data_IF_960986618905
#
_entry.id   IF_960986618905
#
_cell.length_a   1.000
_cell.length_b   1.000
_cell.length_c   1.000
_cell.angle_alpha   90.00
_cell.angle_beta   90.00
_cell.angle_gamma   90.00
#
_symmetry.space_group_name_H-M   'P 1'
#
loop_
_entity.id
_entity.type
_entity.pdbx_description
1 polymer ?
#
# COMPACT_ATOMS: atom_id res chain seq x y z
N UNK A 1 3.57 11.69 35.55
CA UNK A 1 4.57 11.86 35.68
C UNK A 1 5.13 11.21 33.66
N UNK A 2 5.57 12.20 33.01
CA UNK A 2 5.50 11.62 31.64
C UNK A 2 6.92 11.20 31.13
N UNK A 3 7.22 9.80 30.48
CA UNK A 3 8.14 9.51 30.46
C UNK A 3 8.75 10.00 29.08
N UNK A 4 9.70 10.71 29.05
CA UNK A 4 11.03 11.31 28.15
C UNK A 4 11.08 10.25 26.65
N UNK A 5 10.58 9.48 26.07
CA UNK A 5 11.16 8.56 24.83
C UNK A 5 11.06 9.12 23.56
N UNK A 6 10.71 10.62 23.04
CA UNK A 6 10.38 11.45 22.02
C UNK A 6 11.66 12.03 21.80
N UNK A 7 12.86 12.77 22.69
CA UNK A 7 13.35 13.37 22.51
C UNK A 7 15.16 13.26 21.48
N UNK A 8 15.26 12.13 21.42
CA UNK A 8 15.84 11.70 20.36
C UNK A 8 15.75 11.54 19.03
N UNK A 9 14.30 11.18 18.74
CA UNK A 9 13.46 11.30 17.41
C UNK A 9 13.53 12.19 16.94
N UNK A 10 12.67 13.01 17.96
CA UNK A 10 12.31 14.71 17.91
C UNK A 10 13.18 15.63 17.41
N UNK A 11 14.76 15.23 17.27
CA UNK A 11 16.16 15.49 17.07
C UNK A 11 16.60 15.12 15.80
N UNK A 12 16.32 13.89 15.16
CA UNK A 12 16.44 13.29 14.37
C UNK A 12 15.31 13.59 13.27
N UNK A 13 14.63 13.73 13.20
CA UNK A 13 13.26 14.42 12.49
C UNK A 13 13.50 15.96 11.98
N UNK A 14 13.83 16.77 13.36
CA UNK A 14 14.40 18.18 13.11
C UNK A 14 15.19 18.27 12.14
N UNK A 15 16.11 17.59 12.51
CA UNK A 15 17.44 17.38 11.64
C UNK A 15 17.51 16.68 9.88
N UNK A 16 16.62 16.04 9.84
CA UNK A 16 16.21 15.00 8.52
C UNK A 16 15.60 16.28 7.70
N UNK A 17 14.51 17.49 8.61
CA UNK A 17 13.87 18.51 7.80
C UNK A 17 14.54 19.43 7.16
N UNK A 18 16.02 19.84 8.01
CA UNK A 18 16.35 21.00 7.20
C UNK A 18 17.35 20.44 6.60
N UNK A 19 17.45 19.45 6.49
CA UNK A 19 18.70 19.06 4.90
C UNK A 19 18.04 19.24 3.70
N UNK A 20 18.91 19.72 3.07
CA UNK A 20 18.50 19.90 1.44
C UNK A 20 17.57 18.91 0.78
N UNK A 21 17.33 19.06 -0.18
CA UNK A 21 16.29 18.11 -1.23
C UNK A 21 17.28 16.69 -2.06
N UNK A 22 18.51 17.49 -2.20
CA UNK A 22 19.23 16.12 -2.19
C UNK A 22 19.59 15.43 -1.76
N UNK A 23 20.20 15.64 -0.21
CA UNK A 23 20.08 15.01 1.01
C UNK A 23 18.94 14.07 0.94
N UNK A 24 17.87 14.88 1.13
CA UNK A 24 16.59 14.00 1.59
C UNK A 24 16.85 12.85 0.23
N UNK A 25 16.65 12.94 -0.41
CA UNK A 25 16.52 12.04 -1.46
C UNK A 25 17.92 10.85 -1.36
N UNK A 26 18.89 10.98 -1.26
CA UNK A 26 19.71 10.19 -0.77
C UNK A 26 19.33 9.15 0.32
N UNK A 27 19.22 9.90 1.51
CA UNK A 27 19.20 9.28 2.88
C UNK A 27 17.94 8.31 2.57
N UNK A 28 16.65 8.82 0.99
CA UNK A 28 15.86 7.79 1.34
C UNK A 28 16.29 6.09 0.50
N UNK A 29 16.70 6.77 -0.50
CA UNK A 29 17.84 5.76 -1.04
C UNK A 29 18.43 4.81 -0.55
N UNK A 30 19.00 5.33 0.57
CA UNK A 30 20.20 4.65 1.11
C UNK A 30 18.86 3.96 2.18
N UNK A 31 18.08 4.20 2.66
CA UNK A 31 17.12 3.60 3.85
C UNK A 31 16.24 2.87 2.65
N UNK A 32 16.26 2.73 1.79
CA UNK A 32 15.09 1.60 0.63
C UNK A 32 16.35 0.70 0.62
N UNK A 33 17.15 1.06 -0.09
CA UNK A 33 18.74 0.05 0.16
C UNK A 33 19.02 -0.92 1.09
N UNK A 34 18.83 -0.13 1.87
CA UNK A 34 19.22 -0.79 3.33
C UNK A 34 18.01 -1.78 3.52
N UNK A 35 17.58 -1.10 3.75
CA UNK A 35 15.93 -1.90 4.10
C UNK A 35 15.56 -3.15 3.35
N UNK A 36 16.10 -3.08 1.80
CA UNK A 36 15.81 -4.10 0.80
C UNK A 36 17.24 -5.30 0.93
N UNK A 37 18.12 -4.75 1.21
CA UNK A 37 19.28 -5.88 1.96
C UNK A 37 19.28 -6.67 3.12
N UNK A 38 18.70 -5.88 4.10
CA UNK A 38 17.90 -6.45 5.23
C UNK A 38 16.99 -7.76 5.70
N UNK A 39 15.54 -7.02 4.13
CA UNK A 39 14.76 -8.10 4.37
C UNK A 39 15.40 -9.40 3.33
N UNK A 40 16.46 -9.34 2.39
CA UNK A 40 17.25 -10.54 1.21
C UNK A 40 18.20 -11.22 2.76
N UNK A 41 18.80 -10.39 3.77
CA UNK A 41 19.24 -11.22 4.89
C UNK A 41 18.47 -11.76 5.89
N UNK A 42 17.25 -10.96 6.50
CA UNK A 42 16.83 -11.54 7.48
C UNK A 42 15.38 -12.74 6.73
N UNK A 43 15.22 -12.43 5.97
CA UNK A 43 13.88 -13.80 5.45
C UNK A 43 15.12 -14.94 4.83
N UNK A 44 15.25 -15.95 5.62
CA UNK A 44 15.10 -17.47 5.00
C UNK A 44 13.54 -18.34 5.12
N UNK A 45 12.57 -17.59 5.83
CA UNK A 45 11.51 -18.08 5.80
C UNK A 45 10.14 -17.60 4.84
N UNK A 46 9.78 -17.37 4.09
CA UNK A 46 9.05 -16.52 3.11
C UNK A 46 7.64 -16.20 3.78
N UNK A 47 7.27 -17.83 4.06
CA UNK A 47 5.52 -17.94 4.42
C UNK A 47 5.32 -16.45 5.68
N UNK A 48 5.81 -16.77 6.58
CA UNK A 48 5.76 -15.38 7.69
C UNK A 48 5.69 -14.21 7.13
N UNK A 49 6.38 -13.54 6.38
CA UNK A 49 6.48 -12.12 6.23
C UNK A 49 5.63 -11.87 5.07
N UNK A 50 5.04 -12.86 3.99
CA UNK A 50 3.95 -12.72 3.29
C UNK A 50 2.45 -12.61 4.37
N UNK A 51 1.83 -13.85 4.87
CA UNK A 51 1.17 -13.47 6.08
C UNK A 51 1.22 -11.90 6.54
N UNK A 52 2.33 -11.88 7.63
CA UNK A 52 2.27 -10.77 7.85
C UNK A 52 2.25 -9.65 7.29
N UNK A 53 2.85 -9.49 5.79
CA UNK A 53 2.14 -8.07 4.71
C UNK A 53 0.59 -8.01 4.54
N UNK A 54 0.48 -9.25 4.12
CA UNK A 54 -0.68 -9.23 4.11
C UNK A 54 -1.97 -8.63 5.52
N UNK A 55 -1.31 -9.46 6.28
CA UNK A 55 -2.49 -8.95 7.59
C UNK A 55 -2.26 -7.02 7.95
N UNK A 56 -1.33 -6.63 7.68
CA UNK A 56 -0.82 -5.14 7.64
C UNK A 56 -2.00 -4.71 6.56
N UNK A 57 -1.72 -4.63 5.70
CA UNK A 57 -2.60 -4.49 3.92
C UNK A 57 -3.86 -4.72 4.51
N UNK A 58 -4.29 -5.78 5.08
CA UNK A 58 -5.80 -6.07 5.75
C UNK A 58 -6.30 -5.06 6.86
N UNK A 59 -5.13 -4.69 7.41
CA UNK A 59 -5.62 -3.57 8.87
C UNK A 59 -5.42 -2.30 8.12
N UNK A 60 -4.99 -1.90 6.89
CA UNK A 60 -4.72 -0.57 6.34
C UNK A 60 -6.17 -0.40 5.91
N UNK A 61 -6.81 -1.10 5.43
CA UNK A 61 -8.07 -1.24 4.43
C UNK A 61 -9.31 -1.33 5.83
N UNK A 62 -9.39 -1.91 6.69
CA UNK A 62 -9.92 -1.90 8.36
C UNK A 62 -10.07 -0.55 8.69
N UNK A 63 -8.73 0.51 8.47
CA UNK A 63 -8.57 2.31 9.09
C UNK A 63 -9.07 2.63 7.70
N UNK A 64 -9.35 2.52 6.89
CA UNK A 64 -9.93 3.61 6.15
C UNK A 64 -11.23 3.24 5.70
N UNK A 65 -12.11 2.01 5.76
CA UNK A 65 -13.20 1.56 5.91
C UNK A 65 -13.98 2.61 7.46
N UNK A 66 -12.87 2.37 8.62
CA UNK A 66 -13.30 3.14 9.72
C UNK A 66 -13.53 4.86 9.26
N UNK A 67 -12.42 5.30 8.68
CA UNK A 67 -12.46 6.34 8.29
C UNK A 67 -14.06 7.12 7.70
N UNK A 68 -13.87 5.98 6.31
CA UNK A 68 -15.28 6.87 5.94
C UNK A 68 -16.28 6.22 5.99
N UNK A 69 -16.72 5.36 6.95
CA UNK A 69 -18.05 4.94 8.14
C UNK A 69 -17.91 5.88 8.75
N UNK A 70 -17.35 6.74 9.45
CA UNK A 70 -16.90 7.66 10.63
C UNK A 70 -17.17 9.08 9.78
N UNK A 71 -16.13 9.45 9.38
CA UNK A 71 -16.02 10.88 9.13
C UNK A 71 -17.36 10.87 8.06
N UNK A 72 -17.76 10.03 7.00
CA UNK A 72 -18.30 10.33 5.78
C UNK A 72 -17.79 11.04 5.02
N UNK A 73 -16.74 11.11 4.92
CA UNK A 73 -15.69 12.09 3.72
C UNK A 73 -14.84 11.36 3.05
N UNK A 74 -14.42 11.00 1.75
CA UNK A 74 -13.15 10.77 0.64
C UNK A 74 -12.23 12.12 0.45
N UNK A 75 -12.09 12.96 1.03
CA UNK A 75 -11.56 14.12 1.21
C UNK A 75 -10.16 13.03 1.38
N UNK A 76 -8.91 13.54 0.22
CA UNK A 76 -7.37 12.93 0.34
C UNK A 76 -7.53 11.18 -0.30
N UNK A 77 -8.60 10.94 -0.65
CA UNK A 77 -8.63 9.92 -1.15
C UNK A 77 -8.39 9.67 -3.07
N UNK A 78 -7.35 8.90 -3.52
CA UNK A 78 -7.37 8.73 -5.07
C UNK A 78 -8.31 7.66 -5.30
N UNK A 79 -9.20 7.32 -5.92
CA UNK A 79 -9.72 6.62 -6.29
C UNK A 79 -9.17 5.60 -7.31
N UNK A 80 -8.71 6.80 -8.37
CA UNK A 80 -7.57 5.90 -9.47
C UNK A 80 -6.88 4.86 -8.42
N UNK A 81 -5.90 5.20 -7.30
CA UNK A 81 -4.85 4.71 -6.53
C UNK A 81 -5.77 3.40 -5.97
N UNK A 82 -7.32 3.16 -5.48
CA UNK A 82 -7.49 2.19 -5.24
C UNK A 82 -8.39 1.34 -6.61
N UNK A 83 -8.66 1.40 -6.89
CA UNK A 83 -9.04 0.92 -8.98
C UNK A 83 -7.79 -0.38 -9.29
N UNK A 84 -6.56 0.79 -8.85
CA UNK A 84 -5.28 -0.26 -9.37
C UNK A 84 -4.70 -1.37 -7.98
N UNK A 85 -5.09 -1.13 -7.35
CA UNK A 85 -4.85 -1.79 -5.99
C UNK A 85 -5.86 -2.95 -6.60
N UNK A 86 -6.97 -2.69 -6.71
CA UNK A 86 -8.19 -4.02 -6.88
C UNK A 86 -7.83 -4.66 -8.08
N UNK A 87 -7.28 -4.13 -9.09
CA UNK A 87 -6.67 -4.91 -10.07
C UNK A 87 -5.32 -5.40 -9.77
N UNK A 88 -4.54 -5.12 -9.27
CA UNK A 88 -3.40 -6.13 -8.41
C UNK A 88 -3.65 -7.05 -8.04
N UNK A 89 -4.67 -7.24 -7.18
CA UNK A 89 -5.12 -7.99 -6.06
C UNK A 89 -5.89 -9.05 -6.65
N UNK A 90 -6.56 -8.97 -7.77
CA UNK A 90 -7.61 -9.43 -8.96
C UNK A 90 -6.55 -10.33 -9.63
N UNK A 91 -5.37 -9.74 -10.23
CA UNK A 91 -4.11 -10.38 -11.33
C UNK A 91 -3.65 -11.37 -10.20
N UNK A 92 -3.32 -11.28 -8.71
CA UNK A 92 -2.89 -12.24 -8.04
C UNK A 92 -3.73 -13.09 -7.46
N UNK A 93 -4.83 -13.10 -7.35
CA UNK A 93 -5.82 -14.08 -6.64
C UNK A 93 -6.21 -14.77 -8.29
N UNK A 94 -6.12 -14.09 -9.00
CA UNK A 94 -6.23 -15.29 -10.65
C UNK A 94 -4.90 -15.83 -10.52
N UNK A 95 -3.40 -15.48 -10.87
CA UNK A 95 -2.55 -16.66 -11.04
C UNK A 95 -2.41 -17.59 -9.44
N UNK A 96 -2.98 -17.45 -8.12
CA UNK A 96 -3.40 -18.36 -7.48
C UNK A 96 -4.19 -19.27 -7.79
N UNK A 97 -5.42 -18.74 -7.86
CA UNK A 97 -6.14 -19.94 -8.28
C UNK A 97 -5.89 -20.84 -9.28
N UNK A 98 -4.88 -20.52 -10.67
CA UNK A 98 -4.60 -21.69 -11.04
C UNK A 98 -2.47 -22.33 -10.52
N UNK A 99 -2.97 -21.84 -9.05
CA UNK A 99 -1.77 -22.60 -8.54
C UNK A 99 -2.36 -22.67 -7.29
N UNK A 100 -3.17 -23.83 -6.96
CA UNK A 100 -2.95 -24.80 -5.71
C UNK A 100 -3.70 -23.97 -4.53
N UNK A 101 -4.99 -24.01 -4.84
CA UNK A 101 -5.57 -22.96 -3.25
C UNK A 101 -5.37 -23.21 -1.80
N UNK A 102 -3.82 -22.30 -1.22
CA UNK A 102 -4.04 -22.50 0.02
C UNK A 102 -4.55 -21.05 0.48
N UNK A 103 -4.47 -21.08 2.16
CA UNK A 103 -5.07 -20.26 2.96
C UNK A 103 -4.46 -18.67 2.81
N UNK A 104 -3.46 -18.55 1.82
CA UNK A 104 -2.85 -17.12 1.29
C UNK A 104 -4.37 -16.68 -0.29
N UNK A 105 -5.01 -17.54 -0.33
CA UNK A 105 -5.86 -17.21 -1.25
C UNK A 105 -7.65 -16.64 -0.97
N UNK A 106 -7.63 -16.99 0.88
CA UNK A 106 -8.47 -16.42 1.63
C UNK A 106 -8.36 -15.31 1.95
N UNK A 107 -7.57 -14.96 2.58
CA UNK A 107 -6.75 -13.61 2.79
C UNK A 107 -6.55 -12.25 1.43
N UNK A 108 -6.48 -13.31 0.26
CA UNK A 108 -6.05 -12.06 -0.84
C UNK A 108 -7.81 -11.62 -1.42
N UNK A 109 -8.60 -12.62 -1.21
CA UNK A 109 -10.00 -12.68 -1.31
C UNK A 109 -11.01 -11.35 -0.55
N UNK A 110 -10.51 -11.54 0.66
CA UNK A 110 -11.19 -10.43 1.99
C UNK A 110 -10.09 -9.15 1.33
N UNK A 111 -9.43 -9.05 1.22
CA UNK A 111 -8.71 -7.91 0.86
C UNK A 111 -9.35 -7.22 -0.32
N UNK A 112 -9.22 -8.12 -1.44
CA UNK A 112 -10.40 -7.62 -2.49
C UNK A 112 -11.41 -7.12 -2.24
N UNK A 113 -12.41 -8.20 -1.47
CA UNK A 113 -13.62 -7.66 -1.78
C UNK A 113 -13.69 -6.15 -0.43
N UNK A 114 -13.09 -5.90 0.03
CA UNK A 114 -12.70 -5.02 1.03
C UNK A 114 -12.48 -3.77 0.55
N UNK A 115 -11.68 -3.68 -0.79
CA UNK A 115 -11.43 -3.12 -1.50
C UNK A 115 -12.37 -2.15 -2.36
N UNK A 116 -13.22 -3.28 -3.16
CA UNK A 116 -14.43 -3.32 -3.75
C UNK A 116 -15.54 -2.43 -2.98
N UNK A 117 -15.58 -2.91 -1.95
CA UNK A 117 -16.39 -1.93 -1.01
C UNK A 117 -16.10 -0.37 -0.75
N UNK A 118 -15.02 0.09 -0.52
CA UNK A 118 -14.30 1.10 -0.62
C UNK A 118 -14.66 1.92 -1.77
N UNK A 119 -13.96 1.24 -2.83
CA UNK A 119 -14.57 1.85 -4.20
C UNK A 119 -16.13 2.12 -4.46
N UNK A 120 -16.90 1.48 -4.08
CA UNK A 120 -18.47 1.24 -4.25
C UNK A 120 -18.57 2.38 -3.24
N UNK A 121 -17.87 2.83 -2.20
CA UNK A 121 -18.19 3.94 -1.23
C UNK A 121 -18.17 4.92 -1.63
N UNK A 122 -17.24 5.01 -2.52
CA UNK A 122 -16.23 7.06 -2.97
C UNK A 122 -17.44 7.09 -4.47
N UNK A 123 -17.46 6.00 -4.87
CA UNK A 123 -18.56 6.05 -6.23
C UNK A 123 -19.72 6.40 -6.31
N UNK A 124 -20.37 5.78 -4.99
CA UNK A 124 -22.23 6.46 -4.83
C UNK A 124 -22.45 6.88 -3.46
N UNK A 125 -21.60 6.41 -2.25
CA UNK A 125 -22.40 7.13 -1.33
C UNK A 125 -21.57 8.23 -1.10
N UNK A 126 -20.42 8.62 -1.38
CA UNK A 126 -19.30 10.09 -1.26
C UNK A 126 -18.85 10.61 -1.99
N UNK A 127 -20.05 10.48 -3.20
CA UNK A 127 -19.19 11.12 -4.44
C UNK A 127 -19.25 12.72 -4.33
N UNK A 128 -19.86 13.49 -3.40
CA UNK A 128 -20.17 14.98 -3.52
C UNK A 128 -18.69 15.26 -2.52
N UNK A 129 -18.21 14.55 -1.70
CA UNK A 129 -17.06 14.97 -1.03
C UNK A 129 -15.42 14.47 -2.46
N UNK A 130 -15.87 13.69 -3.25
CA UNK A 130 -14.66 13.03 -4.13
C UNK A 130 -14.26 14.46 -4.95
N UNK A 131 -12.78 14.93 -4.62
CA UNK A 131 -12.38 15.89 -5.69
C UNK A 131 -11.75 15.06 -6.88
N UNK A 132 -12.16 15.08 -8.09
CA UNK A 132 -11.76 14.72 -9.28
C UNK A 132 -10.55 15.31 -9.92
N UNK A 133 -10.41 16.24 -9.63
CA UNK A 133 -9.42 17.28 -10.12
C UNK A 133 -8.12 16.89 -9.49
N UNK A 134 -7.79 16.51 -8.41
CA UNK A 134 -6.26 16.25 -8.03
C UNK A 134 -6.57 14.64 -7.85
N UNK A 135 -7.12 14.00 -7.83
CA UNK A 135 -6.58 12.41 -8.49
C UNK A 135 -6.12 12.27 -10.15
N UNK A 136 -5.33 12.85 -10.89
CA UNK A 136 -4.69 12.83 -12.05
C UNK A 136 -3.62 12.04 -11.80
N UNK A 137 -3.95 10.67 -10.91
CA UNK A 137 -2.87 9.67 -11.08
C UNK A 137 -2.57 8.80 -12.62
N UNK A 138 -0.90 9.09 -13.47
CA UNK A 138 -1.41 8.45 -14.59
C UNK A 138 -1.03 6.91 -14.65
N UNK A 139 -2.34 6.46 -14.60
CA UNK A 139 -2.50 5.10 -14.80
C UNK A 139 -2.05 4.12 -15.59
N UNK A 140 -1.97 4.83 -16.69
CA UNK A 140 -0.83 3.87 -18.14
C UNK A 140 0.41 3.68 -17.50
N UNK A 141 1.43 4.41 -17.11
CA UNK A 141 2.75 4.35 -16.62
C UNK A 141 2.53 2.87 -16.07
N UNK A 142 2.08 2.95 -14.65
CA UNK A 142 1.75 1.69 -13.26
C UNK A 142 1.55 0.13 -14.00
N UNK A 143 -0.24 0.21 -15.10
CA UNK A 143 -0.37 -1.00 -15.71
C UNK A 143 1.06 -1.09 -16.86
N UNK A 144 1.67 -0.60 -17.48
CA UNK A 144 2.63 -0.39 -18.45
C UNK A 144 3.78 -1.96 -17.89
N UNK A 145 4.49 -0.83 -16.14
CA UNK A 145 5.00 -1.47 -15.37
C UNK A 145 5.13 -2.98 -15.12
N UNK A 146 3.92 -3.20 -14.45
CA UNK A 146 2.88 -4.31 -14.23
C UNK A 146 3.02 -5.23 -14.85
N UNK A 147 2.93 -4.86 -16.49
CA UNK A 147 2.38 -5.99 -17.30
C UNK A 147 3.82 -6.11 -17.72
N UNK A 148 5.38 -5.45 -17.38
CA UNK A 148 6.62 -5.65 -18.29
C UNK A 148 7.15 -6.70 -16.87
N UNK A 149 6.98 -6.40 -15.69
CA UNK A 149 6.84 -7.25 -14.49
C UNK A 149 6.89 -8.44 -14.65
N UNK A 150 5.73 -8.95 -15.14
CA UNK A 150 4.75 -10.17 -15.06
C UNK A 150 5.50 -10.96 -16.44
N UNK A 151 6.22 -10.36 -17.37
CA UNK A 151 6.78 -10.53 -18.42
C UNK A 151 8.19 -11.34 -18.62
N UNK A 152 8.42 -10.09 -17.41
CA UNK A 152 10.03 -10.91 -17.21
C UNK A 152 9.62 -11.93 -16.12
N UNK A 153 9.45 -12.28 -15.32
CA UNK A 153 9.63 -13.07 -14.55
C UNK A 153 8.66 -14.49 -14.75
N UNK A 154 7.72 -14.58 -15.90
CA UNK A 154 7.33 -15.44 -16.59
C UNK A 154 8.32 -16.24 -18.34
N UNK A 155 9.61 -15.78 -18.35
CA UNK A 155 10.50 -16.19 -18.82
C UNK A 155 11.95 -16.83 -18.80
#
# INVERSE_FOLDING_TARGET
>A
MGRRRSAPLNRLFAWVRRQSMKVKTFLAVTAVVAALVALKLCVKDHSHFFIASEAIHFAGILVLIYKLTTQKTCSGLSLKTQELTAIFLAARLCCILFMEGDIHTVLDCFTLVSTLWVIYTIRFKLKSTYIAELDNMPLYYVVKTVFCSILYFGG
#
